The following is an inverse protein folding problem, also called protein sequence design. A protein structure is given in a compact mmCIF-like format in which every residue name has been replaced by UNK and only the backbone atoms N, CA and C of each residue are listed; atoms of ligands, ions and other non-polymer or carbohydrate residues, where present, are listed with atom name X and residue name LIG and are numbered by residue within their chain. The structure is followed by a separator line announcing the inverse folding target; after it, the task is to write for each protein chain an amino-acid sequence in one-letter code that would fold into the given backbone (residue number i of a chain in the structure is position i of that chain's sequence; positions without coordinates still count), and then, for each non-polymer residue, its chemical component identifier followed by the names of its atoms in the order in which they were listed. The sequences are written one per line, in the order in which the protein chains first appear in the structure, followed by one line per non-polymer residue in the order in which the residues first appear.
data_IF_990652359406
#
_entry.id   IF_990652359406
#
_cell.length_a   1.000
_cell.length_b   1.000
_cell.length_c   1.000
_cell.angle_alpha   90.00
_cell.angle_beta   90.00
_cell.angle_gamma   90.00
#
_symmetry.space_group_name_H-M   'P 1'
#
loop_
_entity.id
_entity.type
_entity.pdbx_description
1 polymer ?
#
# COMPACT_ATOMS: atom_id res chain seq x y z
N UNK A 1 16.12 -2.36 7.33
CA UNK A 1 16.60 -2.02 8.23
C UNK A 1 17.55 -3.03 8.98
N UNK A 2 18.80 -3.07 9.31
CA UNK A 2 19.76 -3.90 9.68
C UNK A 2 19.70 -3.57 11.05
N UNK A 3 19.18 -4.68 12.14
CA UNK A 3 19.39 -4.38 13.65
C UNK A 3 20.76 -5.24 13.99
N UNK A 4 21.15 -4.20 15.16
CA UNK A 4 22.51 -4.78 15.92
C UNK A 4 22.47 -6.45 16.16
N UNK A 5 23.36 -7.33 15.72
CA UNK A 5 23.15 -8.83 16.27
C UNK A 5 22.22 -9.93 15.76
N UNK A 6 21.07 -8.90 14.55
CA UNK A 6 20.34 -9.89 13.96
C UNK A 6 20.82 -10.61 12.82
N UNK A 7 20.68 -11.66 12.12
CA UNK A 7 20.84 -12.08 10.59
C UNK A 7 20.31 -11.52 9.76
N UNK A 8 20.59 -11.02 8.55
CA UNK A 8 20.07 -10.35 7.34
C UNK A 8 19.08 -10.87 6.47
N UNK A 9 19.26 -12.69 6.99
CA UNK A 9 18.34 -14.04 6.35
C UNK A 9 17.06 -14.19 7.17
N UNK A 10 15.57 -13.96 6.88
CA UNK A 10 14.38 -14.27 7.69
C UNK A 10 15.10 -15.99 7.16
N UNK A 11 15.55 -16.95 6.47
CA UNK A 11 15.24 -18.05 6.61
C UNK A 11 16.20 -18.36 7.77
N UNK A 12 15.78 -19.55 8.40
CA UNK A 12 16.56 -20.51 9.18
C UNK A 12 18.39 -20.93 8.69
N UNK A 13 19.32 -21.04 9.44
CA UNK A 13 20.38 -21.39 8.96
C UNK A 13 20.84 -22.95 8.71
N UNK A 14 19.29 -23.72 8.81
CA UNK A 14 19.71 -25.26 8.49
C UNK A 14 18.46 -25.09 6.89
N UNK A 15 17.58 -23.47 6.58
CA UNK A 15 17.01 -24.34 5.60
C UNK A 15 17.77 -24.32 4.39
N UNK A 16 17.35 -25.36 3.46
CA UNK A 16 18.15 -25.09 2.49
C UNK A 16 17.21 -24.42 1.44
N UNK A 17 17.98 -23.65 0.88
CA UNK A 17 17.32 -22.42 -0.48
C UNK A 17 17.74 -23.42 -1.73
N UNK A 18 16.73 -23.36 -2.41
CA UNK A 18 16.46 -23.96 -3.83
C UNK A 18 15.60 -22.57 -4.82
N UNK A 19 16.52 -22.39 -5.73
CA UNK A 19 16.43 -21.49 -7.10
C UNK A 19 15.05 -22.45 -7.77
N UNK A 20 14.05 -22.01 -7.92
CA UNK A 20 13.11 -22.80 -8.87
C UNK A 20 13.04 -22.20 -10.09
N UNK A 21 13.27 -20.87 -10.27
CA UNK A 21 13.39 -20.49 -11.69
C UNK A 21 14.55 -18.84 -11.42
N UNK A 22 15.57 -18.95 -12.67
CA UNK A 22 16.10 -18.18 -12.81
C UNK A 22 16.03 -16.70 -13.75
N UNK A 23 16.13 -15.45 -13.14
CA UNK A 23 15.91 -14.32 -14.69
C UNK A 23 15.64 -14.83 -15.95
N UNK A 24 14.59 -14.67 -16.78
CA UNK A 24 14.47 -14.60 -18.20
C UNK A 24 13.67 -16.86 -18.53
N UNK A 25 13.86 -17.22 -17.51
CA UNK A 25 12.69 -18.33 -17.41
C UNK A 25 11.27 -18.09 -17.23
N UNK A 26 10.72 -18.61 -17.50
CA UNK A 26 8.73 -19.17 -17.40
C UNK A 26 8.58 -19.61 -16.23
N UNK A 27 8.12 -18.27 -15.08
CA UNK A 27 8.40 -18.29 -13.53
C UNK A 27 6.68 -19.00 -13.54
N UNK A 28 5.64 -19.08 -14.57
CA UNK A 28 4.60 -19.69 -14.27
C UNK A 28 4.35 -21.10 -14.66
N UNK A 29 5.30 -21.50 -15.87
CA UNK A 29 5.60 -22.59 -16.04
C UNK A 29 6.25 -23.58 -14.87
N UNK A 30 7.37 -22.89 -14.05
CA UNK A 30 7.79 -23.37 -13.41
C UNK A 30 7.52 -23.64 -11.98
N UNK A 31 6.49 -22.75 -11.82
CA UNK A 31 5.75 -23.01 -10.45
C UNK A 31 4.44 -24.18 -10.33
N UNK A 32 3.99 -24.43 -11.78
CA UNK A 32 3.18 -25.84 -12.67
C UNK A 32 3.90 -27.09 -12.19
N UNK A 33 4.63 -26.87 -12.64
CA UNK A 33 5.65 -27.93 -12.53
C UNK A 33 6.02 -28.49 -11.16
N UNK A 34 6.53 -27.56 -10.41
CA UNK A 34 6.61 -27.83 -8.63
C UNK A 34 5.31 -28.21 -8.43
N UNK A 35 3.88 -27.75 -8.68
CA UNK A 35 2.67 -27.88 -8.02
C UNK A 35 2.50 -29.49 -8.34
N UNK A 36 2.54 -29.62 -9.58
CA UNK A 36 2.44 -30.93 -9.90
C UNK A 36 3.40 -31.92 -9.16
N UNK A 37 4.89 -31.85 -9.33
CA UNK A 37 5.82 -32.71 -8.66
C UNK A 37 5.48 -32.58 -7.29
N UNK A 38 4.97 -31.79 -6.52
CA UNK A 38 4.49 -32.10 -5.15
C UNK A 38 3.03 -32.69 -4.71
N UNK A 39 2.16 -32.90 -6.01
CA UNK A 39 0.88 -33.56 -6.02
C UNK A 39 0.17 -32.35 -5.10
N UNK A 40 0.28 -30.77 -5.04
CA UNK A 40 -0.25 -29.97 -4.75
C UNK A 40 -2.02 -29.80 -5.42
N UNK A 41 -2.90 -29.79 -5.01
CA UNK A 41 -4.30 -29.79 -5.13
C UNK A 41 -4.68 -28.35 -6.08
N UNK A 42 -5.46 -28.05 -6.73
CA UNK A 42 -6.04 -26.74 -6.92
C UNK A 42 -6.75 -26.21 -5.78
N UNK A 43 -6.73 -25.13 -4.75
CA UNK A 43 -7.14 -24.61 -4.09
C UNK A 43 -8.13 -23.50 -4.56
N UNK A 44 -9.46 -24.05 -4.03
CA UNK A 44 -10.09 -22.12 -4.16
C UNK A 44 -9.88 -20.89 -3.41
N UNK A 45 -9.63 -19.72 -3.85
CA UNK A 45 -9.77 -18.40 -3.30
C UNK A 45 -9.79 -18.97 -1.75
N UNK A 46 -9.46 -18.56 -0.56
CA UNK A 46 -9.91 -18.27 0.72
C UNK A 46 -10.18 -17.33 0.71
N UNK A 47 -11.39 -17.33 1.54
CA UNK A 47 -12.37 -16.40 2.02
C UNK A 47 -12.81 -16.30 3.20
N UNK A 48 -12.20 -15.95 4.37
CA UNK A 48 -12.29 -16.77 5.76
C UNK A 48 -13.43 -15.90 6.74
N UNK A 49 -14.02 -14.72 5.68
CA UNK A 49 -14.96 -14.20 6.71
C UNK A 49 -16.08 -13.52 6.33
N UNK A 50 -16.92 -12.81 6.98
CA UNK A 50 -18.18 -11.66 6.71
C UNK A 50 -17.68 -10.15 6.08
N UNK A 51 -17.82 -9.94 5.03
CA UNK A 51 -17.68 -8.50 5.02
C UNK A 51 -17.98 -7.72 5.82
N UNK A 52 -17.48 -6.18 6.57
CA UNK A 52 -17.33 -5.49 7.20
C UNK A 52 -18.18 -4.65 6.64
N UNK A 53 -19.42 -4.22 8.33
CA UNK A 53 -20.59 -3.17 7.27
C UNK A 53 -19.70 -1.69 7.21
N UNK A 54 -18.68 -1.56 7.38
CA UNK A 54 -17.81 -0.37 7.43
C UNK A 54 -17.94 0.58 8.63
N UNK A 55 -16.14 0.76 8.92
CA UNK A 55 -16.10 1.37 10.37
C UNK A 55 -16.10 2.91 10.28
N UNK A 56 -16.59 3.30 11.14
CA UNK A 56 -16.96 4.81 11.24
C UNK A 56 -16.00 5.34 12.46
N UNK A 57 -15.67 7.42 12.30
CA UNK A 57 -14.58 7.96 13.03
C UNK A 57 -13.77 7.84 13.12
N UNK A 58 -12.33 8.47 13.90
CA UNK A 58 -11.18 8.44 13.47
C UNK A 58 -10.42 7.95 12.87
N UNK A 59 -9.90 7.78 12.08
CA UNK A 59 -8.80 6.74 11.43
C UNK A 59 -7.65 6.20 12.35
N UNK A 60 -8.06 4.81 12.22
CA UNK A 60 -7.02 4.03 12.87
C UNK A 60 -6.82 2.67 11.86
N UNK A 61 -5.60 2.43 12.09
CA UNK A 61 -5.14 1.30 10.99
C UNK A 61 -6.07 -0.07 10.88
N UNK A 62 -6.62 -0.69 12.31
CA UNK A 62 -7.18 -1.28 12.21
C UNK A 62 -8.61 -1.00 11.13
N UNK A 63 -9.03 0.05 11.71
CA UNK A 63 -9.98 0.89 11.42
C UNK A 63 -10.12 1.00 9.61
N UNK A 64 -9.11 1.61 8.77
CA UNK A 64 -8.66 1.74 7.57
C UNK A 64 -8.62 0.05 7.24
N UNK A 65 -8.05 -0.57 8.08
CA UNK A 65 -8.03 -2.14 6.86
C UNK A 65 -10.02 -2.81 7.23
N UNK A 66 -10.23 -2.52 8.06
CA UNK A 66 -11.82 -3.09 8.05
C UNK A 66 -12.87 -2.05 6.88
N UNK A 67 -12.60 -0.65 6.86
CA UNK A 67 -12.88 -0.17 5.56
C UNK A 67 -12.61 -0.91 4.33
N UNK A 68 -11.67 -0.40 4.19
CA UNK A 68 -10.72 -1.40 2.76
C UNK A 68 -11.82 -2.94 2.36
N UNK A 69 -11.89 -3.45 3.44
CA UNK A 69 -12.30 -4.96 3.38
C UNK A 69 -14.26 -4.43 3.03
N UNK A 70 -14.44 -3.48 3.39
CA UNK A 70 -16.04 -3.18 3.44
C UNK A 70 -16.16 -2.92 1.90
N UNK A 71 -15.02 -2.01 1.26
CA UNK A 71 -15.30 -1.17 0.19
C UNK A 71 -14.50 -1.59 -1.17
N UNK A 72 -13.28 -2.36 -0.97
CA UNK A 72 -12.45 -2.78 -2.41
C UNK A 72 -13.63 -3.25 -2.91
N UNK A 73 -13.41 -2.93 -4.65
CA UNK A 73 -14.03 -3.68 -5.83
C UNK A 73 -13.34 -4.74 -5.72
N UNK A 74 -14.48 -6.03 -6.69
CA UNK A 74 -13.97 -6.87 -6.49
C UNK A 74 -12.63 -7.17 -7.86
N UNK A 75 -11.82 -7.96 -7.95
CA UNK A 75 -10.69 -8.18 -8.84
C UNK A 75 -10.03 -6.54 -8.86
N UNK A 76 -9.70 -5.79 -7.38
CA UNK A 76 -9.17 -4.81 -7.17
C UNK A 76 -7.46 -5.09 -7.29
N UNK A 77 -6.39 -4.10 -7.47
CA UNK A 77 -5.03 -4.29 -7.45
C UNK A 77 -4.98 -3.61 -5.99
N UNK A 78 -4.72 -4.10 -5.52
CA UNK A 78 -3.82 -2.96 -4.22
C UNK A 78 -2.55 -2.82 -4.11
N UNK A 79 -2.03 -1.57 -4.16
CA UNK A 79 -0.57 -1.14 -3.97
C UNK A 79 -0.39 -1.11 -2.83
N UNK A 80 0.50 -1.40 -1.46
CA UNK A 80 0.84 -1.24 -0.35
C UNK A 80 2.21 -0.95 0.24
N UNK A 81 1.97 0.82 0.28
CA UNK A 81 3.07 1.85 0.72
C UNK A 81 2.59 2.56 2.16
N UNK A 82 1.70 1.91 2.99
CA UNK A 82 1.28 2.60 3.84
C UNK A 82 2.47 2.73 5.15
N UNK A 83 3.35 2.08 5.34
CA UNK A 83 4.58 1.31 6.31
C UNK A 83 3.95 1.73 7.71
N UNK A 84 4.06 2.86 8.29
CA UNK A 84 3.54 2.80 9.80
C UNK A 84 2.38 2.03 10.08
N UNK A 85 1.07 2.67 9.30
CA UNK A 85 -0.24 2.22 9.06
C UNK A 85 -0.59 0.93 8.44
N UNK A 86 0.07 0.66 7.39
CA UNK A 86 0.09 -0.77 6.70
C UNK A 86 -0.31 -2.13 7.93
N UNK A 87 0.09 -2.20 9.03
CA UNK A 87 0.43 -3.11 9.90
C UNK A 87 -1.01 -3.76 10.53
N UNK A 88 -1.99 -3.58 10.14
CA UNK A 88 -3.57 -3.77 10.59
C UNK A 88 -4.10 -4.25 9.17
N UNK A 89 -3.68 -3.84 7.79
CA UNK A 89 -4.53 -3.64 6.75
C UNK A 89 -4.76 -4.84 6.38
N UNK A 90 -3.38 -5.76 5.86
CA UNK A 90 -3.21 -7.49 5.45
C UNK A 90 -4.06 -8.21 5.89
N UNK A 91 -4.54 -8.25 7.22
CA UNK A 91 -5.20 -9.43 7.91
C UNK A 91 -6.80 -9.22 7.45
N UNK A 92 -7.00 -7.32 7.45
CA UNK A 92 -8.55 -7.85 6.85
C UNK A 92 -8.90 -7.79 5.36
N UNK A 93 -7.67 -8.21 4.82
CA UNK A 93 -7.95 -8.31 3.39
C UNK A 93 -8.43 -9.66 3.39
N UNK A 94 -8.48 -10.37 4.18
CA UNK A 94 -9.06 -11.98 4.01
C UNK A 94 -11.07 -12.03 3.97
N UNK A 95 -11.14 -11.09 4.47
CA UNK A 95 -12.64 -10.63 4.36
C UNK A 95 -12.88 -9.77 3.62
N UNK A 96 -12.53 -8.92 2.12
CA UNK A 96 -12.60 -8.62 1.39
C UNK A 96 -13.27 -9.12 0.15
N UNK A 97 -13.41 -8.93 -1.32
CA UNK A 97 -14.18 -9.27 -2.14
C UNK A 97 -12.50 -9.83 -2.83
N UNK A 98 -12.57 -10.57 -4.32
CA UNK A 98 -11.21 -11.10 -4.48
C UNK A 98 -10.05 -9.46 -5.37
N UNK A 99 -9.06 -9.59 -4.72
CA UNK A 99 -7.99 -9.04 -5.00
C UNK A 99 -6.69 -9.16 -5.47
N UNK A 100 -6.07 -8.54 -5.78
CA UNK A 100 -4.33 -9.25 -5.86
C UNK A 100 -3.62 -7.80 -4.92
N UNK A 101 -2.88 -8.14 -3.82
CA UNK A 101 -2.04 -7.30 -2.97
C UNK A 101 -0.64 -7.11 -3.48
N UNK A 102 0.05 -5.94 -3.85
CA UNK A 102 1.25 -5.63 -4.07
C UNK A 102 1.60 -5.19 -2.59
N UNK A 103 3.01 -5.62 -2.25
CA UNK A 103 3.57 -4.29 -1.14
C UNK A 103 5.29 -4.06 -1.73
N UNK A 104 5.17 -3.18 -0.67
CA UNK A 104 6.75 -3.00 -0.80
C UNK A 104 7.88 -4.38 -0.08
N UNK A 105 8.77 -4.84 -1.01
CA UNK A 105 9.79 -5.93 -0.56
C UNK A 105 11.10 -5.74 0.26
N UNK A 106 11.37 -4.44 0.59
CA UNK A 106 12.59 -4.27 0.45
C UNK A 106 12.66 -2.84 1.33
N UNK A 107 11.33 -2.33 1.58
CA UNK A 107 11.91 -1.22 2.62
C UNK A 107 11.98 0.16 2.45
N UNK A 108 12.56 -0.21 0.86
CA UNK A 108 12.77 1.58 -0.02
C UNK A 108 11.89 1.85 -0.35
N UNK A 109 10.98 3.60 0.11
CA UNK A 109 10.07 4.05 0.21
C UNK A 109 10.17 4.93 -1.29
N UNK A 110 9.14 4.97 -1.78
CA UNK A 110 8.33 5.46 -3.05
C UNK A 110 8.44 4.53 -4.19
N UNK A 111 8.10 3.61 -3.60
CA UNK A 111 7.57 2.69 -4.35
C UNK A 111 5.83 1.93 -5.37
N UNK A 112 5.45 2.72 -4.02
CA UNK A 112 3.74 2.43 -4.17
C UNK A 112 3.38 3.26 -5.57
N UNK A 113 3.51 4.65 -5.72
CA UNK A 113 2.32 5.40 -6.96
C UNK A 113 3.62 4.91 -8.04
N UNK A 114 4.96 4.88 -8.38
CA UNK A 114 4.99 4.16 -9.72
C UNK A 114 4.58 2.46 -9.77
N UNK A 115 4.97 1.38 -8.86
CA UNK A 115 3.60 0.80 -8.62
C UNK A 115 2.34 0.49 -9.04
N UNK A 116 1.82 1.45 -8.32
CA UNK A 116 0.54 1.64 -8.51
C UNK A 116 0.10 2.26 -10.42
N UNK A 117 0.79 2.61 -11.17
CA UNK A 117 0.84 3.27 -12.28
C UNK A 117 0.99 1.71 -13.22
N UNK A 118 1.92 1.34 -13.11
CA UNK A 118 2.82 -0.48 -13.74
C UNK A 118 1.50 -1.20 -13.54
N UNK A 119 0.82 -1.31 -12.78
CA UNK A 119 0.23 -1.94 -12.62
C UNK A 119 -1.91 -1.99 -12.79
N UNK A 120 -1.79 -0.28 -13.04
CA UNK A 120 -3.27 0.03 -13.80
C UNK A 120 -2.95 -0.09 -15.35
N UNK A 121 -1.60 0.12 -16.12
CA UNK A 121 -1.03 -0.42 -17.33
C UNK A 121 -0.89 -1.50 -17.64
N UNK A 122 -0.77 -2.51 -16.72
CA UNK A 122 -0.84 -4.02 -16.80
C UNK A 122 -2.48 -4.47 -16.74
N UNK A 123 -3.08 -4.22 -15.69
CA UNK A 123 -4.21 -4.74 -14.98
C UNK A 123 -5.56 -4.84 -16.17
N UNK A 124 -5.16 -3.90 -17.09
CA UNK A 124 -6.34 -4.22 -18.26
C UNK A 124 -7.57 -3.73 -17.89
N UNK A 125 -7.82 -2.27 -17.26
CA UNK A 125 -8.87 -1.64 -17.22
C UNK A 125 -9.45 -1.88 -15.26
N UNK A 126 -8.75 -3.11 -14.61
CA UNK A 126 -8.74 -3.16 -13.26
C UNK A 126 -8.49 -2.19 -12.24
N UNK A 127 -9.27 -1.93 -11.50
CA UNK A 127 -9.00 -0.16 -10.19
C UNK A 127 -7.99 -0.72 -9.18
N UNK A 128 -6.90 0.40 -9.39
CA UNK A 128 -6.10 0.36 -8.39
C UNK A 128 -5.81 0.64 -7.88
N UNK A 129 -5.89 0.47 -6.13
CA UNK A 129 -5.84 1.28 -4.53
C UNK A 129 -4.38 1.05 -4.41
N UNK A 130 -4.01 2.58 -4.29
CA UNK A 130 -2.34 2.75 -3.81
C UNK A 130 -2.74 3.19 -2.48
N UNK A 131 -2.28 2.70 -1.56
CA UNK A 131 -2.02 3.10 -0.36
C UNK A 131 -0.63 3.58 0.65
N UNK A 132 -0.91 4.82 0.12
CA UNK A 132 0.25 5.44 0.37
C UNK A 132 1.20 6.46 1.44
N UNK A 133 2.06 6.57 2.16
CA UNK A 133 2.42 7.14 3.42
C UNK A 133 2.64 8.65 2.91
N UNK A 134 1.88 9.60 3.28
CA UNK A 134 3.07 10.94 3.00
C UNK A 134 3.77 11.19 2.84
N UNK A 135 5.36 11.13 3.76
CA UNK A 135 6.81 10.83 3.45
C UNK A 135 6.95 10.25 2.07
N UNK A 136 6.47 9.20 2.00
CA UNK A 136 7.13 7.97 1.05
C UNK A 136 6.66 9.05 -0.38
N UNK A 137 5.23 9.26 -0.61
CA UNK A 137 4.31 9.88 -1.96
C UNK A 137 5.65 10.89 -2.32
N UNK A 138 6.43 11.92 -1.58
CA UNK A 138 7.11 12.62 -2.56
C UNK A 138 8.47 12.15 -2.84
N UNK A 139 8.93 11.05 -2.62
CA UNK A 139 9.32 10.69 -3.38
C UNK A 139 10.03 10.14 -5.11
N UNK A 140 8.46 10.01 -5.19
CA UNK A 140 8.12 9.79 -6.43
C UNK A 140 6.56 10.31 -7.07
N UNK A 141 5.68 11.57 -6.65
CA UNK A 141 4.94 11.95 -6.32
C UNK A 141 4.29 12.50 -8.20
N UNK A 142 5.67 12.66 -8.90
CA UNK A 142 5.21 12.48 -10.60
C UNK A 142 4.93 11.76 -10.70
N UNK A 143 4.68 10.50 -10.39
CA UNK A 143 3.70 9.27 -10.71
C UNK A 143 2.29 9.72 -10.93
N UNK A 144 1.91 10.61 -10.32
CA UNK A 144 0.31 11.23 -10.74
C UNK A 144 -0.07 12.10 -12.00
N UNK A 145 1.01 12.46 -12.51
CA UNK A 145 0.99 13.12 -13.47
C UNK A 145 1.39 12.15 -14.99
N UNK A 146 1.93 11.00 -14.94
CA UNK A 146 1.24 9.69 -15.74
C UNK A 146 0.14 9.37 -15.98
N UNK A 147 -0.23 9.11 -14.30
CA UNK A 147 -1.64 8.55 -14.50
C UNK A 147 -2.78 8.84 -14.68
N UNK A 148 -2.52 10.77 -14.41
CA UNK A 148 -3.78 11.78 -14.83
C UNK A 148 -3.53 11.40 -16.81
N UNK A 149 -2.38 11.88 -17.11
CA UNK A 149 -2.05 11.64 -18.85
C UNK A 149 -2.80 10.55 -19.45
N UNK A 150 -2.36 9.39 -18.57
CA UNK A 150 -3.05 7.74 -19.29
C UNK A 150 -4.23 7.30 -19.07
N UNK A 151 -4.61 8.31 -17.90
CA UNK A 151 -6.46 8.11 -17.77
C UNK A 151 -6.34 6.49 -16.63
N UNK A 152 -5.05 6.47 -16.18
CA UNK A 152 -5.04 5.01 -15.06
C UNK A 152 -6.26 5.24 -13.86
N UNK A 153 -7.16 4.01 -14.08
CA UNK A 153 -8.16 3.35 -12.73
C UNK A 153 -7.22 3.77 -11.67
N UNK A 154 -7.08 4.56 -11.28
CA UNK A 154 -5.71 4.57 -10.09
C UNK A 154 -5.89 5.26 -8.46
N UNK A 155 -7.14 4.68 -7.69
CA UNK A 155 -7.43 5.31 -6.37
C UNK A 155 -6.17 6.07 -5.56
N UNK A 156 -5.41 6.71 -5.19
CA UNK A 156 -4.37 7.07 -4.33
C UNK A 156 -5.00 7.39 -2.88
N UNK A 157 -4.64 6.86 -1.35
CA UNK A 157 -5.14 6.88 -0.39
C UNK A 157 -3.81 7.50 0.01
N UNK A 158 -3.35 8.81 0.47
CA UNK A 158 -2.48 9.28 1.25
C UNK A 158 -2.47 9.44 2.52
N UNK A 159 -1.98 8.19 3.41
CA UNK A 159 -2.07 8.08 5.04
C UNK A 159 -1.08 9.76 5.35
N UNK A 160 -1.55 10.80 6.29
CA UNK A 160 -1.05 11.66 6.41
C UNK A 160 -1.40 12.04 7.89
N UNK A 161 0.07 11.26 8.09
CA UNK A 161 0.13 11.63 9.53
C UNK A 161 1.19 13.10 9.91
N UNK A 162 1.69 14.37 8.86
CA UNK A 162 2.50 14.77 9.26
C UNK A 162 3.96 14.49 9.64
N UNK A 163 4.56 13.01 9.27
CA UNK A 163 5.86 12.87 9.66
C UNK A 163 6.44 11.49 9.00
N UNK A 164 7.60 11.40 8.96
CA UNK A 164 7.97 9.63 8.90
C UNK A 164 8.09 8.87 10.08
N UNK A 165 7.29 8.56 10.71
CA UNK A 165 6.41 7.88 12.03
C UNK A 165 7.67 6.61 12.48
N UNK A 166 7.87 5.62 10.80
CA UNK A 166 8.60 4.63 10.91
C UNK A 166 9.93 4.86 11.10
N UNK A 167 10.59 5.96 11.02
CA UNK A 167 12.30 6.10 11.63
C UNK A 167 11.65 6.43 13.04
N UNK A 168 11.30 6.99 13.32
CA UNK A 168 10.57 7.55 15.03
C UNK A 168 10.46 5.83 15.36
N UNK A 169 9.88 5.14 15.11
CA UNK A 169 9.74 3.98 15.48
C UNK A 169 11.26 2.70 15.31
N UNK A 170 11.90 3.22 14.88
CA UNK A 170 13.43 2.17 14.46
C UNK A 170 14.41 3.09 15.34
N UNK A 171 14.21 3.96 15.78
CA UNK A 171 14.84 4.73 16.83
C UNK A 171 14.91 3.64 18.13
N UNK A 172 13.47 3.92 18.31
CA UNK A 172 13.09 3.00 19.53
C UNK A 172 13.20 1.50 19.50
N UNK A 173 13.00 0.78 18.62
CA UNK A 173 14.00 -0.66 18.22
C UNK A 173 14.84 -0.91 18.51
N UNK A 174 16.04 -0.19 17.93
CA UNK A 174 17.66 -0.21 18.34
C UNK A 174 17.70 0.65 19.72
N UNK A 175 17.04 1.10 20.51
CA UNK A 175 17.10 1.57 21.94
C UNK A 175 17.72 2.93 21.75
N UNK A 176 17.08 3.82 21.01
CA UNK A 176 18.05 5.02 20.75
C UNK A 176 16.68 5.93 21.39
N UNK A 177 17.39 7.35 21.32
CA UNK A 177 16.61 8.46 22.05
C UNK A 177 17.01 9.27 21.52
N UNK A 178 16.37 9.80 20.00
CA UNK A 178 16.74 11.06 19.14
C UNK A 178 16.18 12.08 20.14
N UNK A 179 17.34 13.32 20.13
CA UNK A 179 17.25 14.51 19.91
C UNK A 179 15.94 15.58 19.36
N UNK A 180 16.30 16.73 19.91
CA UNK A 180 14.77 17.61 18.91
C UNK A 180 15.53 17.74 17.78
N UNK A 181 17.18 17.91 17.47
CA UNK A 181 17.23 18.44 16.25
C UNK A 181 16.70 16.71 15.16
N UNK A 182 16.75 15.70 15.28
CA UNK A 182 16.62 14.74 15.13
C UNK A 182 15.35 14.59 14.65
N UNK A 183 14.75 14.49 15.41
CA UNK A 183 12.89 14.81 15.43
C UNK A 183 12.38 15.22 14.62
N UNK A 184 13.00 17.03 14.35
CA UNK A 184 12.80 18.24 13.69
C UNK A 184 12.90 17.50 12.05
N UNK A 185 14.11 16.55 11.66
CA UNK A 185 14.25 16.19 10.19
C UNK A 185 13.33 15.22 10.07
N UNK A 186 12.42 14.60 10.70
CA UNK A 186 11.41 13.70 10.29
C UNK A 186 9.64 14.58 10.38
N UNK A 187 9.57 15.67 10.83
CA UNK A 187 8.67 16.54 10.82
C UNK A 187 8.43 16.95 9.32
N UNK A 188 7.10 16.83 9.23
CA UNK A 188 6.86 17.16 7.26
C UNK A 188 5.44 18.61 8.04
N UNK A 189 4.93 18.74 8.95
CA UNK A 189 4.34 19.49 9.38
C UNK A 189 4.54 21.02 8.53
N UNK A 190 5.61 21.40 8.85
CA UNK A 190 6.11 22.88 9.09
C UNK A 190 6.82 23.03 7.76
N UNK A 191 6.90 23.78 6.53
CA UNK A 191 5.17 24.10 6.83
C UNK A 191 4.80 22.51 6.33
N UNK A 192 3.36 22.36 6.30
CA UNK A 192 2.29 21.04 6.14
C UNK A 192 2.12 21.15 4.80
N UNK A 193 2.30 19.93 3.87
CA UNK A 193 1.82 19.45 2.28
C UNK A 193 0.38 19.71 2.27
N UNK A 194 0.35 20.31 1.17
CA UNK A 194 -1.29 19.66 0.71
C UNK A 194 -1.29 19.08 -0.75
N UNK A 195 -1.76 17.82 -0.27
CA UNK A 195 -1.84 16.76 -1.05
C UNK A 195 -2.94 16.55 -2.13
N UNK A 196 -3.49 17.98 -1.62
CA UNK A 196 -5.23 18.15 -3.03
C UNK A 196 -4.77 19.08 -3.71
N UNK A 197 -3.80 19.70 -3.28
CA UNK A 197 -3.32 21.18 -4.16
C UNK A 197 -2.36 20.40 -4.91
N UNK A 198 -1.23 19.61 -4.61
CA UNK A 198 -0.27 18.73 -5.62
C UNK A 198 -0.90 17.92 -6.39
N UNK A 199 -1.68 17.02 -5.97
CA UNK A 199 -2.52 16.30 -7.03
C UNK A 199 -3.47 17.29 -8.08
N UNK A 200 -3.78 18.07 -8.03
CA UNK A 200 -4.34 19.04 -8.76
C UNK A 200 -3.76 19.56 -9.62
N UNK A 201 -2.23 20.24 -9.20
CA UNK A 201 -1.26 20.59 -10.24
C UNK A 201 -0.88 19.31 -10.83
N UNK A 202 -0.72 18.53 -10.60
CA UNK A 202 -0.25 17.33 -11.64
C UNK A 202 -1.34 16.71 -12.20
N UNK A 203 -2.80 17.38 -12.32
CA UNK A 203 -3.97 16.52 -13.44
C UNK A 203 -4.49 15.57 -12.38
N UNK A 204 -4.25 15.06 -11.22
CA UNK A 204 -5.50 14.58 -10.63
C UNK A 204 -6.43 14.99 -9.88
N UNK A 205 -7.43 15.01 -9.94
CA UNK A 205 -8.59 15.16 -8.77
C UNK A 205 -8.64 14.62 -7.45
N UNK A 206 -8.48 15.35 -6.43
CA UNK A 206 -8.03 15.27 -5.13
C UNK A 206 -9.40 15.58 -4.00
N UNK A 207 -9.70 15.03 -3.05
CA UNK A 207 -10.40 15.50 -1.93
C UNK A 207 -9.27 14.80 -0.46
N UNK A 208 -10.05 15.91 0.67
CA UNK A 208 -9.10 15.16 2.35
C UNK A 208 -10.38 14.38 2.57
N UNK A 209 -9.75 13.54 3.45
CA UNK A 209 -10.80 13.14 4.84
C UNK A 209 -10.10 13.12 6.08
N UNK A 210 -11.23 13.22 6.89
CA UNK A 210 -10.92 13.52 8.30
C UNK A 210 -12.02 11.61 8.94
N UNK A 211 -12.65 11.45 8.43
CA UNK A 211 -13.07 9.95 9.00
C UNK A 211 -13.20 8.95 8.26
N UNK A 212 -13.28 7.60 8.55
CA UNK A 212 -13.23 6.70 8.09
C UNK A 212 -14.39 6.11 7.07
N UNK A 213 -15.23 7.14 7.49
CA UNK A 213 -16.87 6.65 6.71
C UNK A 213 -16.82 7.88 5.24
N UNK A 214 -16.03 9.07 5.39
CA UNK A 214 -15.64 10.15 4.42
C UNK A 214 -14.73 9.42 3.57
N UNK A 215 -13.57 8.46 3.92
CA UNK A 215 -12.60 8.15 3.39
C UNK A 215 -13.55 7.17 2.60
N UNK A 216 -14.33 6.70 2.92
CA UNK A 216 -15.09 5.07 2.29
C UNK A 216 -15.95 6.02 1.18
N UNK A 217 -16.92 6.32 1.53
CA UNK A 217 -17.32 7.57 0.31
C UNK A 217 -16.47 7.93 -0.85
N UNK A 218 -15.39 8.91 -0.46
CA UNK A 218 -14.17 8.95 -1.35
C UNK A 218 -13.91 7.48 -2.75
N UNK A 219 -13.66 7.07 -1.94
CA UNK A 219 -13.14 5.63 -2.44
C UNK A 219 -14.09 5.06 -3.17
N UNK A 220 -15.72 5.17 -2.98
CA UNK A 220 -16.79 4.21 -3.57
C UNK A 220 -16.96 5.09 -4.98
N UNK A 221 -17.57 7.07 -4.82
CA UNK A 221 -16.90 7.42 -5.68
C UNK A 221 -15.60 7.17 -6.65
N UNK A 222 -14.45 7.82 -6.33
CA UNK A 222 -13.26 7.67 -7.80
C UNK A 222 -13.17 5.96 -8.07
N UNK A 223 -13.82 5.26 -7.51
CA UNK A 223 -14.61 3.59 -8.31
C UNK A 223 -15.32 3.58 -9.54
N UNK A 224 -16.33 4.82 -9.18
CA UNK A 224 -17.43 4.98 -10.47
C UNK A 224 -16.79 5.96 -11.67
N UNK A 225 -15.85 6.89 -11.59
CA UNK A 225 -15.11 7.62 -12.04
C UNK A 225 -14.15 6.59 -13.11
N UNK A 226 -13.68 7.59 -14.23
CA UNK A 226 -12.59 7.05 -15.00
C UNK A 226 -11.49 7.76 -14.69
N UNK A 227 -10.39 7.56 -14.57
CA UNK A 227 -8.97 7.82 -14.87
C UNK A 227 -8.73 7.90 -13.01
N UNK A 228 -7.89 8.66 -12.47
CA UNK A 228 -6.87 8.78 -10.55
C UNK A 228 -7.60 9.48 -10.29
N UNK A 229 -7.75 9.15 -9.16
CA UNK A 229 -8.01 10.12 -7.66
C UNK A 229 -7.41 9.64 -6.55
N UNK A 230 -7.10 11.29 -5.77
CA UNK A 230 -6.32 11.29 -4.59
C UNK A 230 -7.10 11.61 -3.31
N UNK A 231 -6.91 10.64 -2.40
CA UNK A 231 -7.47 11.07 -1.11
C UNK A 231 -6.39 11.51 0.04
N UNK A 232 -6.67 12.57 0.57
CA UNK A 232 -5.45 12.81 1.57
C UNK A 232 -6.24 12.58 3.00
N UNK A 233 -6.06 11.37 3.19
CA UNK A 233 -6.49 11.01 4.65
C UNK A 233 -5.71 11.32 5.91
N UNK A 234 -6.61 12.09 6.52
CA UNK A 234 -5.52 12.62 8.09
C UNK A 234 -5.76 11.80 8.54
N UNK A 235 -4.49 11.55 9.77
CA UNK A 235 -4.34 10.26 10.41
C UNK A 235 -3.68 11.19 11.81
#
# INVERSE_FOLDING_TARGET
FAYPGLPSHHAPQSATITTLAEPGQDMLEALDALAQEVGAPRSAVFHSGRRPDGPKGVPTSEGFGQLLAAVLPENAIVVDEAITFGRDLFPNSTAALPHDWMMVTGGAIGYGMPAATGAAVAGNGRRVVNLEADGSAMYTIQSLWTQAREKLPVTTVIINNGKYQILIGEYAGVGANPGPTALNMLDLGNPAMDFTRIANGLGVEAARATTLEECARLMQMSFMQDGPFLIDLIV
#
